data_IF_457755552697
#
_entry.id   IF_457755552697
#
_cell.length_a   1.000
_cell.length_b   1.000
_cell.length_c   1.000
_cell.angle_alpha   90.00
_cell.angle_beta   90.00
_cell.angle_gamma   90.00
#
_symmetry.space_group_name_H-M   'P 1'
#
loop_
_entity.id
_entity.type
_entity.pdbx_description
1 polymer ?
#
# COMPACT_ATOMS: atom_id res chain seq x y z
N UNK A 1 21.21 -21.77 56.31
CA UNK A 1 20.22 -21.57 56.14
C UNK A 1 19.56 -20.52 55.43
N UNK A 2 20.06 -20.20 53.75
CA UNK A 2 19.71 -18.84 52.97
C UNK A 2 18.73 -19.91 52.05
N UNK A 3 17.23 -19.27 52.16
CA UNK A 3 16.47 -19.28 51.25
C UNK A 3 16.56 -18.49 49.98
N UNK A 4 16.88 -18.66 48.47
CA UNK A 4 16.94 -17.67 47.72
C UNK A 4 15.77 -17.98 46.40
N UNK A 5 14.74 -16.46 46.89
CA UNK A 5 13.14 -16.61 46.52
C UNK A 5 13.51 -16.47 44.58
N UNK A 6 13.63 -16.83 44.08
CA UNK A 6 13.27 -16.87 42.65
C UNK A 6 12.00 -16.16 42.03
N UNK A 7 12.48 -15.19 41.70
CA UNK A 7 11.56 -14.15 41.00
C UNK A 7 10.70 -14.91 39.72
N UNK A 8 9.94 -15.35 39.37
CA UNK A 8 9.62 -15.77 38.33
C UNK A 8 9.18 -14.67 37.33
N UNK A 9 9.58 -14.05 36.16
CA UNK A 9 9.47 -13.06 35.22
C UNK A 9 8.14 -13.82 34.31
N UNK A 10 6.54 -13.32 34.75
CA UNK A 10 5.29 -13.71 34.07
C UNK A 10 5.55 -13.13 32.51
N UNK A 11 5.99 -13.68 31.56
CA UNK A 11 5.94 -13.24 30.57
C UNK A 11 4.22 -12.83 29.92
N UNK A 12 3.53 -12.18 30.12
CA UNK A 12 2.33 -11.88 29.79
C UNK A 12 2.21 -11.99 28.37
N UNK A 13 1.86 -13.26 27.86
CA UNK A 13 1.55 -13.16 26.33
C UNK A 13 0.59 -12.64 26.01
N UNK A 14 0.67 -10.61 25.72
CA UNK A 14 -0.41 -10.11 24.70
C UNK A 14 -1.19 -10.94 23.87
N UNK A 15 -2.31 -11.48 24.35
CA UNK A 15 -3.40 -12.11 23.15
C UNK A 15 -3.89 -10.62 22.24
N UNK A 16 -3.16 -10.77 21.02
CA UNK A 16 -3.67 -10.42 19.76
C UNK A 16 -5.41 -10.77 19.90
N UNK A 17 -6.34 -10.09 20.11
CA UNK A 17 -7.42 -9.56 19.98
C UNK A 17 -7.56 -10.03 18.23
N UNK A 18 -8.13 -11.10 17.84
CA UNK A 18 -8.41 -11.34 16.29
C UNK A 18 -9.62 -10.79 16.05
N UNK A 19 -9.61 -9.92 15.53
CA UNK A 19 -10.46 -8.93 15.04
C UNK A 19 -11.20 -9.99 14.04
N UNK A 20 -11.93 -10.60 14.08
CA UNK A 20 -13.09 -11.65 13.15
C UNK A 20 -13.49 -10.34 11.61
N UNK A 21 -12.59 -10.30 10.82
CA UNK A 21 -12.46 -9.33 9.45
C UNK A 21 -14.36 -10.40 8.94
N UNK A 22 -15.48 -9.15 8.54
CA UNK A 22 -16.73 -9.32 7.76
C UNK A 22 -16.61 -10.63 7.22
N UNK A 23 -17.16 -11.75 7.61
CA UNK A 23 -17.44 -12.86 6.65
C UNK A 23 -18.28 -12.15 5.24
N UNK A 24 -17.60 -12.42 4.33
CA UNK A 24 -17.96 -12.27 3.42
C UNK A 24 -18.63 -13.34 2.84
N UNK A 25 -19.63 -13.30 2.03
CA UNK A 25 -20.91 -14.52 1.91
C UNK A 25 -20.67 -14.44 0.15
N UNK A 26 -21.29 -15.43 -0.22
CA UNK A 26 -21.10 -15.30 -1.96
C UNK A 26 -21.38 -14.54 -2.51
N UNK A 27 -21.94 -13.74 -2.88
CA UNK A 27 -22.60 -12.76 -3.07
C UNK A 27 -22.17 -11.34 -2.67
N UNK A 28 -21.39 -11.53 -1.70
CA UNK A 28 -20.80 -9.68 -1.31
C UNK A 28 -19.62 -9.91 -2.49
N UNK A 29 -19.37 -8.47 -2.32
CA UNK A 29 -17.82 -7.65 -3.11
C UNK A 29 -17.34 -7.89 -2.14
N UNK A 30 -15.91 -7.45 -1.98
CA UNK A 30 -14.46 -7.11 -1.81
C UNK A 30 -14.56 -5.62 -1.69
N UNK A 31 -15.03 -5.24 -0.14
CA UNK A 31 -14.28 -4.19 -0.31
C UNK A 31 -13.42 -3.47 0.01
N UNK A 32 -12.97 -2.90 -1.03
CA UNK A 32 -11.28 -2.50 -1.27
C UNK A 32 -11.23 -0.82 -0.92
N UNK A 33 -9.56 -0.49 0.01
CA UNK A 33 -9.53 0.91 0.08
C UNK A 33 -8.19 1.17 -0.08
N UNK A 34 -7.90 1.92 -0.48
CA UNK A 34 -6.13 3.26 -1.27
C UNK A 34 -5.83 3.59 0.04
N UNK A 35 -4.99 3.68 0.45
CA UNK A 35 -4.07 4.07 0.99
C UNK A 35 -2.31 4.97 0.31
N UNK A 36 -2.64 6.30 0.00
CA UNK A 36 -1.96 6.43 -0.69
C UNK A 36 -2.04 7.02 -2.82
N UNK A 37 -2.65 8.40 -2.69
CA UNK A 37 -3.48 7.98 -3.44
C UNK A 37 -2.51 9.59 -4.95
N UNK A 38 -1.63 9.31 -4.52
CA UNK A 38 -1.06 10.02 -5.95
C UNK A 38 -0.75 9.38 -6.94
N UNK A 39 -0.07 9.43 -7.96
CA UNK A 39 0.01 8.96 -8.94
C UNK A 39 -0.07 7.72 -9.74
N UNK A 40 0.74 6.62 -8.81
CA UNK A 40 0.67 5.50 -8.46
C UNK A 40 -0.23 5.11 -8.08
N UNK A 41 -0.83 5.08 -6.64
CA UNK A 41 -2.15 5.01 -6.01
C UNK A 41 -3.27 5.16 -6.69
N UNK A 42 -3.91 6.21 -7.21
CA UNK A 42 -4.75 6.83 -8.33
C UNK A 42 -4.75 5.96 -9.69
N UNK A 43 -3.80 5.50 -10.42
CA UNK A 43 -3.18 4.65 -11.54
C UNK A 43 -3.87 3.10 -10.95
N UNK A 44 -3.83 2.89 -10.26
CA UNK A 44 -4.08 1.25 -9.46
C UNK A 44 -5.39 1.03 -9.14
N UNK A 45 -5.86 2.32 -8.39
CA UNK A 45 -7.13 1.85 -7.84
C UNK A 45 -8.22 1.79 -9.28
N UNK A 46 -7.69 2.84 -10.29
CA UNK A 46 -8.62 3.27 -11.52
C UNK A 46 -8.51 1.89 -11.94
N UNK A 47 -7.49 1.12 -12.53
CA UNK A 47 -7.56 -0.08 -12.82
C UNK A 47 -7.86 -1.23 -12.24
N UNK A 48 -8.08 -1.11 -10.99
CA UNK A 48 -8.92 -1.93 -10.02
C UNK A 48 -10.26 -1.82 -10.99
N UNK A 49 -11.05 -1.17 -10.51
CA UNK A 49 -12.38 -0.36 -10.61
C UNK A 49 -12.12 -0.71 -12.33
N UNK A 50 -11.09 -0.38 -12.95
CA UNK A 50 -11.87 -0.82 -14.94
C UNK A 50 -11.95 -2.40 -14.66
N UNK A 51 -11.40 -2.91 -14.90
CA UNK A 51 -11.52 -4.82 -14.55
C UNK A 51 -12.13 -5.15 -13.81
N UNK A 52 -12.99 -4.58 -12.23
CA UNK A 52 -13.87 -5.11 -11.74
C UNK A 52 -15.46 -5.13 -12.43
N UNK A 53 -15.21 -3.94 -13.60
CA UNK A 53 -17.17 -3.66 -14.56
C UNK A 53 -17.50 -4.94 -15.03
N UNK A 54 -16.24 -5.70 -15.22
CA UNK A 54 -16.70 -6.89 -15.93
C UNK A 54 -17.16 -8.20 -14.77
N UNK A 55 -16.55 -8.47 -13.92
CA UNK A 55 -16.54 -9.18 -12.82
C UNK A 55 -17.69 -8.67 -11.50
N UNK A 56 -17.67 -7.58 -11.44
CA UNK A 56 -18.39 -6.79 -10.41
C UNK A 56 -18.15 -7.62 -8.57
N UNK A 57 -16.81 -8.00 -8.67
CA UNK A 57 -16.71 -9.23 -7.76
C UNK A 57 -16.06 -7.78 -6.20
N UNK A 58 -15.70 -6.45 -6.72
CA UNK A 58 -15.21 -5.62 -5.56
C UNK A 58 -15.68 -4.56 -5.89
N UNK A 59 -15.85 -3.61 -4.61
CA UNK A 59 -16.28 -2.11 -4.36
C UNK A 59 -15.21 -0.97 -3.71
N UNK A 60 -15.08 -0.18 -4.56
CA UNK A 60 -13.84 0.98 -3.36
C UNK A 60 -15.31 1.89 -2.40
N UNK A 61 -14.29 1.67 -1.36
CA UNK A 61 -15.49 1.99 -0.06
C UNK A 61 -14.62 3.45 0.42
N UNK A 62 -12.81 3.28 0.48
CA UNK A 62 -12.51 4.31 1.06
C UNK A 62 -11.04 4.69 0.13
N UNK A 63 -10.68 5.91 0.39
CA UNK A 63 -9.48 6.52 0.29
C UNK A 63 -8.80 7.36 1.60
N UNK A 64 -7.46 7.26 1.22
CA UNK A 64 -6.36 7.71 2.05
C UNK A 64 -5.37 8.67 1.59
N UNK A 65 -5.29 10.10 2.16
CA UNK A 65 -3.83 10.47 1.37
C UNK A 65 -3.78 12.10 2.22
N UNK A 66 -2.08 11.96 2.92
CA UNK A 66 -2.52 12.97 3.83
C UNK A 66 -2.33 14.43 3.10
N UNK A 67 -2.25 14.51 1.53
CA UNK A 67 -2.76 15.46 1.01
C UNK A 67 -4.08 15.57 0.08
N UNK A 68 -5.40 16.14 0.79
CA UNK A 68 -6.45 16.36 1.16
C UNK A 68 -6.53 16.57 -0.32
N UNK A 69 -5.92 17.38 -1.11
CA UNK A 69 -6.42 17.40 -2.61
C UNK A 69 -6.94 16.47 -3.59
N UNK A 70 -5.90 15.67 -2.84
CA UNK A 70 -5.74 14.08 -3.80
C UNK A 70 -6.26 13.15 -3.34
N UNK A 71 -7.26 13.07 -2.41
CA UNK A 71 -8.17 11.88 -1.99
C UNK A 71 -9.65 12.62 -2.38
N UNK A 72 -9.80 14.07 -2.29
CA UNK A 72 -11.06 14.93 -2.81
C UNK A 72 -11.17 14.94 -4.53
N UNK A 73 -9.78 14.86 -5.31
CA UNK A 73 -9.87 14.53 -6.68
C UNK A 73 -9.61 13.36 -7.14
N UNK A 74 -9.86 12.06 -6.48
CA UNK A 74 -10.20 10.68 -6.33
C UNK A 74 -11.90 10.55 -6.66
N UNK A 75 -12.43 11.23 -5.34
CA UNK A 75 -13.99 11.35 -4.60
C UNK A 75 -14.44 11.40 -6.24
N UNK A 76 -14.14 13.11 -6.61
CA UNK A 76 -14.29 13.55 -7.68
C UNK A 76 -14.69 12.65 -8.87
N UNK A 77 -13.26 11.86 -9.22
CA UNK A 77 -13.02 11.39 -10.53
C UNK A 77 -14.48 9.63 -10.39
N UNK A 78 -14.84 9.25 -8.90
CA UNK A 78 -15.66 8.25 -9.22
C UNK A 78 -16.75 8.59 -8.83
N UNK A 79 -17.37 9.68 -8.71
CA UNK A 79 -18.82 10.19 -8.36
C UNK A 79 -19.51 10.25 -9.58
N UNK A 80 -18.96 10.29 -10.41
CA UNK A 80 -19.94 10.30 -12.04
C UNK A 80 -20.30 8.93 -12.19
N UNK A 81 -19.65 7.88 -11.60
CA UNK A 81 -19.86 6.32 -11.78
C UNK A 81 -20.54 5.68 -10.59
N UNK A 82 -21.25 6.54 -9.80
CA UNK A 82 -22.18 6.07 -8.42
C UNK A 82 -21.34 5.51 -7.19
N UNK A 83 -20.08 6.03 -7.42
CA UNK A 83 -18.91 5.26 -6.80
C UNK A 83 -18.86 6.16 -5.39
N UNK A 84 -19.60 5.80 -4.41
CA UNK A 84 -19.15 6.53 -2.71
C UNK A 84 -17.91 6.30 -2.28
N UNK A 85 -17.04 7.26 -2.14
CA UNK A 85 -15.73 6.84 -1.29
C UNK A 85 -15.64 7.51 -0.14
N UNK A 86 -15.44 6.94 1.14
CA UNK A 86 -15.09 7.86 2.46
C UNK A 86 -13.79 8.26 2.60
N UNK A 87 -13.30 9.73 2.45
CA UNK A 87 -11.83 9.68 2.40
C UNK A 87 -11.82 10.23 4.02
N UNK A 88 -10.15 10.01 3.82
CA UNK A 88 -9.46 10.73 5.56
C UNK A 88 -7.99 10.88 4.87
N UNK A 89 -7.63 11.70 5.81
CA UNK A 89 -5.99 11.78 5.74
C UNK A 89 -5.15 11.20 6.66
N UNK A 90 -5.83 10.34 7.83
CA UNK A 90 -4.84 9.03 8.66
C UNK A 90 -5.25 7.71 7.84
N UNK A 91 -4.50 7.27 7.80
CA UNK A 91 -4.14 5.94 7.19
C UNK A 91 -4.70 4.70 8.29
N UNK A 92 -4.61 4.57 9.60
CA UNK A 92 -5.05 4.42 10.39
C UNK A 92 -6.51 4.27 10.63
N UNK A 93 -7.05 4.91 10.03
CA UNK A 93 -8.99 4.76 10.14
C UNK A 93 -9.12 3.91 9.45
N UNK A 94 -8.67 3.77 8.04
CA UNK A 94 -8.45 2.39 6.67
C UNK A 94 -8.62 1.40 7.57
N UNK A 95 -7.01 1.22 8.42
CA UNK A 95 -7.09 0.04 8.49
C UNK A 95 -7.86 -0.64 9.91
N UNK A 96 -8.31 0.14 10.27
CA UNK A 96 -9.37 0.05 11.67
C UNK A 96 -10.59 -0.30 11.35
N UNK A 97 -11.05 0.29 10.03
CA UNK A 97 -12.43 0.22 9.49
C UNK A 97 -12.51 -1.53 9.51
N UNK A 98 -13.45 -1.98 9.93
CA UNK A 98 -14.34 -3.39 9.99
C UNK A 98 -14.76 -3.50 8.45
N UNK A 99 -15.45 -2.52 7.56
CA UNK A 99 -16.12 -2.38 6.88
C UNK A 99 -15.15 -2.78 5.36
N UNK A 100 -13.75 -2.44 5.75
CA UNK A 100 -12.95 -2.47 4.53
C UNK A 100 -12.05 -4.11 4.65
N UNK A 101 -11.99 -4.97 3.58
CA UNK A 101 -11.62 -5.91 3.49
C UNK A 101 -10.42 -6.47 2.76
N UNK A 102 -9.81 -5.77 2.02
CA UNK A 102 -9.01 -5.48 1.50
C UNK A 102 -8.11 -4.12 1.19
N UNK A 103 -6.68 -3.47 1.01
CA UNK A 103 -6.10 -2.37 1.49
C UNK A 103 -4.91 -2.54 -0.27
N UNK A 104 -4.91 -1.46 -1.17
CA UNK A 104 -4.18 -0.74 -1.85
C UNK A 104 -3.19 0.12 -0.64
N UNK A 105 -1.90 -0.30 -0.85
CA UNK A 105 -0.43 0.59 0.01
C UNK A 105 0.10 0.95 -1.27
N UNK A 106 0.07 2.39 -1.70
CA UNK A 106 0.41 3.43 -2.86
C UNK A 106 1.55 4.21 -2.08
N UNK A 107 1.76 4.52 -1.19
CA UNK A 107 2.05 5.56 -0.58
C UNK A 107 3.77 5.72 -0.09
N UNK A 108 4.65 6.47 -0.01
CA UNK A 108 6.24 6.72 0.08
C UNK A 108 6.74 5.47 0.86
N UNK A 109 7.89 4.77 0.39
CA UNK A 109 7.96 3.41 0.71
C UNK A 109 8.65 3.08 2.17
N UNK A 110 8.59 4.15 2.93
CA UNK A 110 9.17 4.03 4.39
C UNK A 110 7.79 4.02 4.92
N UNK A 111 6.80 3.55 4.27
CA UNK A 111 5.54 3.59 5.32
C UNK A 111 4.81 1.97 5.07
N UNK A 112 5.64 1.59 3.54
CA UNK A 112 4.88 0.85 3.10
C UNK A 112 4.77 -0.52 4.14
N UNK A 113 6.35 -1.26 4.76
CA UNK A 113 5.83 -2.15 5.78
C UNK A 113 4.94 -1.80 7.10
N UNK A 114 4.90 -0.20 7.73
CA UNK A 114 4.18 -0.52 8.96
C UNK A 114 2.71 -0.25 8.78
N UNK A 115 2.08 -0.04 7.48
CA UNK A 115 0.78 0.24 6.76
C UNK A 115 0.29 -1.31 6.67
N UNK A 116 1.06 -2.49 5.83
CA UNK A 116 1.36 -3.54 5.61
C UNK A 116 0.85 -4.28 6.90
N UNK A 117 1.95 -4.22 7.64
CA UNK A 117 1.75 -4.98 9.62
C UNK A 117 0.43 -4.85 9.74
N UNK A 118 0.06 -3.56 9.77
CA UNK A 118 -0.90 -2.88 10.56
C UNK A 118 -2.74 -3.55 9.82
N UNK A 119 -2.57 -3.28 8.91
CA UNK A 119 -3.79 -4.14 7.85
C UNK A 119 -3.74 -5.91 7.87
N UNK A 120 -2.64 -6.44 8.02
CA UNK A 120 -2.51 -7.86 8.42
C UNK A 120 -3.13 -8.22 9.62
N UNK A 121 -2.56 -7.34 10.65
CA UNK A 121 -3.23 -7.63 11.99
C UNK A 121 -4.46 -7.37 12.02
N UNK A 122 -5.05 -6.54 11.27
CA UNK A 122 -6.50 -5.95 11.56
C UNK A 122 -7.31 -7.13 10.49
N UNK A 123 -6.80 -8.29 10.18
CA UNK A 123 -7.54 -9.47 9.39
C UNK A 123 -7.85 -8.87 7.95
N UNK A 124 -7.19 -7.70 7.07
CA UNK A 124 -7.21 -7.39 5.60
C UNK A 124 -6.24 -8.10 5.07
N UNK A 125 -6.49 -8.23 3.76
CA UNK A 125 -5.77 -8.34 2.83
C UNK A 125 -4.93 -7.38 1.80
N UNK A 126 -3.52 -7.11 1.25
CA UNK A 126 -3.12 -6.23 1.12
C UNK A 126 -2.39 -6.64 -0.75
N UNK A 127 -2.58 -5.50 -1.17
CA UNK A 127 -1.98 -5.18 -2.53
C UNK A 127 -1.09 -3.76 -1.91
N UNK A 128 0.47 -4.32 -2.32
CA UNK A 128 1.51 -3.58 -1.97
C UNK A 128 2.37 -2.86 -3.03
N UNK A 129 2.54 -1.98 -2.98
CA UNK A 129 3.19 -1.09 -4.30
C UNK A 129 4.56 -1.70 -3.83
N UNK A 130 5.31 -1.71 -5.08
CA UNK A 130 7.16 -1.53 -4.65
C UNK A 130 7.65 -0.87 -4.76
N UNK A 131 9.11 -0.66 -4.01
CA UNK A 131 9.25 -2.12 -2.97
C UNK A 131 8.47 -2.24 -1.63
N UNK A 132 8.40 -3.46 -1.74
CA UNK A 132 7.44 -3.91 -0.43
C UNK A 132 7.84 -3.28 1.25
N UNK A 133 9.11 -3.38 1.00
CA UNK A 133 9.70 -2.47 2.02
C UNK A 133 11.12 -1.67 2.30
N UNK A 134 11.39 -1.35 3.06
CA UNK A 134 12.97 -0.11 3.68
C UNK A 134 14.04 -0.84 3.60
N UNK A 135 13.58 -1.66 4.48
CA UNK A 135 14.71 -2.40 5.02
C UNK A 135 14.43 -3.59 5.14
N UNK A 136 15.59 -4.80 5.40
CA UNK A 136 15.54 -6.59 5.44
C UNK A 136 14.80 -6.91 6.82
N UNK A 137 14.76 -6.36 7.74
CA UNK A 137 14.21 -6.36 8.96
C UNK A 137 12.67 -6.34 8.48
N UNK A 138 12.12 -5.52 8.08
CA UNK A 138 10.98 -5.24 7.65
C UNK A 138 10.34 -6.20 6.97
N UNK A 139 10.92 -6.86 5.71
CA UNK A 139 10.92 -8.34 4.83
C UNK A 139 10.25 -9.15 5.49
N UNK A 140 11.75 -9.44 6.97
CA UNK A 140 11.38 -10.40 7.68
C UNK A 140 10.07 -10.32 8.70
N UNK A 141 9.36 -9.26 9.29
CA UNK A 141 8.08 -9.28 9.90
C UNK A 141 7.15 -9.18 8.89
N UNK A 142 7.28 -8.97 7.62
CA UNK A 142 5.99 -9.02 6.79
C UNK A 142 5.86 -10.35 6.20
N UNK A 143 6.86 -11.05 6.08
CA UNK A 143 6.38 -12.85 6.03
C UNK A 143 6.24 -13.35 6.78
N UNK A 144 6.46 -13.20 8.16
CA UNK A 144 5.67 -14.17 9.56
C UNK A 144 4.71 -13.39 10.00
N UNK A 145 4.20 -11.98 9.69
CA UNK A 145 2.82 -11.57 9.63
C UNK A 145 1.40 -12.05 8.72
N UNK A 146 2.68 -12.59 7.27
CA UNK A 146 1.53 -12.92 6.55
C UNK A 146 0.99 -14.40 6.99
N UNK A 147 2.29 -15.84 7.42
CA UNK A 147 2.31 -16.73 7.84
C UNK A 147 1.66 -16.67 8.40
N UNK A 148 1.13 -16.10 10.36
CA UNK A 148 0.52 -16.26 11.37
C UNK A 148 -1.06 -15.63 10.90
N UNK A 149 -1.08 -14.43 10.04
CA UNK A 149 -2.22 -14.08 9.39
C UNK A 149 -3.25 -14.94 8.77
N UNK A 150 -2.56 -15.78 8.01
CA UNK A 150 -3.20 -16.24 6.92
C UNK A 150 -3.43 -15.04 5.38
N UNK A 151 -3.61 -14.14 5.40
CA UNK A 151 -4.24 -12.94 4.73
C UNK A 151 -2.97 -13.07 3.41
N UNK A 152 -3.68 -12.30 2.73
CA UNK A 152 -3.08 -12.24 1.49
C UNK A 152 -1.86 -11.00 1.16
N UNK A 153 -0.74 -11.19 0.66
CA UNK A 153 -0.03 -9.63 0.17
C UNK A 153 0.21 -10.08 -1.48
N UNK A 154 0.08 -9.02 -2.15
CA UNK A 154 0.47 -9.25 -3.42
C UNK A 154 1.46 -8.13 -3.57
N UNK A 155 2.44 -8.21 -3.81
CA UNK A 155 3.89 -6.78 -4.38
C UNK A 155 3.60 -6.37 -5.73
N UNK A 156 2.99 -5.39 -5.86
CA UNK A 156 2.50 -4.66 -7.07
C UNK A 156 3.74 -4.44 -8.42
N UNK A 157 5.28 -5.52 -8.31
CA UNK A 157 6.45 -5.37 -9.25
C UNK A 157 5.18 -5.15 -10.72
N UNK A 158 5.54 -4.18 -11.29
CA UNK A 158 5.15 -4.27 -12.84
C UNK A 158 5.63 -4.77 -13.80
N UNK A 159 4.60 -5.18 -14.69
CA UNK A 159 5.34 -6.19 -15.93
C UNK A 159 5.44 -7.69 -15.92
N UNK A 160 5.98 -7.81 -14.57
CA UNK A 160 6.61 -9.17 -14.57
C UNK A 160 5.59 -10.50 -14.66
N UNK A 161 3.89 -10.32 -14.74
CA UNK A 161 2.92 -10.93 -15.03
C UNK A 161 2.89 -11.35 -16.56
N UNK A 162 3.45 -9.95 -17.51
CA UNK A 162 2.89 -9.73 -18.96
C UNK A 162 3.83 -11.05 -20.22
N UNK A 163 3.11 -11.32 -20.67
CA UNK A 163 3.00 -12.30 -21.81
C UNK A 163 4.24 -12.28 -22.45
N UNK A 164 4.94 -11.66 -22.51
CA UNK A 164 6.29 -11.67 -22.97
C UNK A 164 7.61 -11.85 -22.50
N UNK A 165 7.02 -12.15 -20.85
CA UNK A 165 7.75 -12.57 -19.92
C UNK A 165 7.89 -13.81 -19.87
N UNK A 166 6.84 -14.10 -19.64
CA UNK A 166 6.12 -16.01 -19.64
C UNK A 166 7.12 -16.59 -20.82
N UNK A 167 7.02 -15.74 -22.42
CA UNK A 167 7.24 -16.83 -23.55
C UNK A 167 8.88 -16.42 -23.49
N UNK A 168 9.48 -15.40 -22.84
CA UNK A 168 11.16 -15.10 -22.86
C UNK A 168 11.65 -16.39 -21.76
N UNK A 169 10.82 -16.66 -20.75
CA UNK A 169 11.01 -17.84 -19.85
C UNK A 169 10.80 -18.67 -20.58
N UNK A 170 9.78 -19.08 -21.19
CA UNK A 170 9.53 -21.01 -21.96
C UNK A 170 10.69 -20.73 -22.70
N UNK A 171 10.92 -19.93 -23.73
CA UNK A 171 12.12 -20.20 -24.74
C UNK A 171 13.77 -20.41 -24.14
N UNK A 172 13.84 -19.50 -22.83
CA UNK A 172 15.22 -19.89 -22.12
C UNK A 172 15.42 -21.47 -21.81
N UNK A 173 14.00 -21.43 -20.94
CA UNK A 173 14.20 -23.12 -20.45
C UNK A 173 14.37 -24.15 -21.59
N UNK A 174 13.52 -23.75 -22.60
CA UNK A 174 13.84 -24.61 -24.04
C UNK A 174 15.34 -24.75 -24.39
N UNK A 175 16.26 -24.24 -24.09
CA UNK A 175 17.83 -24.08 -24.43
C UNK A 175 17.89 -23.48 -25.95
N UNK A 176 17.01 -22.52 -26.00
CA UNK A 176 17.15 -21.62 -27.30
C UNK A 176 18.64 -20.68 -27.76
N UNK A 177 19.05 -20.02 -25.98
CA UNK A 177 20.19 -19.63 -26.23
C UNK A 177 21.50 -20.31 -24.81
N UNK A 178 21.48 -21.43 -25.32
CA UNK A 178 21.94 -22.39 -24.42
C UNK A 178 22.26 -22.17 -23.15
N UNK A 179 22.72 -22.65 -22.15
CA UNK A 179 23.46 -21.82 -21.03
C UNK A 179 23.16 -20.65 -20.52
N UNK A 180 22.55 -20.03 -19.71
CA UNK A 180 22.15 -18.88 -19.56
C UNK A 180 23.80 -17.98 -18.83
N UNK A 181 24.75 -17.73 -19.37
CA UNK A 181 26.00 -17.34 -18.58
C UNK A 181 25.69 -15.69 -17.72
N UNK A 182 24.59 -14.63 -18.62
CA UNK A 182 24.97 -13.33 -18.06
C UNK A 182 23.05 -12.58 -18.40
N UNK A 183 22.83 -12.37 -17.47
CA UNK A 183 21.77 -11.42 -17.49
C UNK A 183 21.99 -9.58 -17.52
N UNK A 184 21.69 -8.72 -18.36
CA UNK A 184 22.13 -7.88 -18.20
C UNK A 184 20.50 -6.56 -18.34
N UNK A 185 19.95 -6.29 -17.43
CA UNK A 185 19.28 -5.07 -17.54
C UNK A 185 19.68 -3.58 -17.63
N UNK A 186 19.14 -2.73 -17.95
CA UNK A 186 18.98 -1.25 -17.76
C UNK A 186 17.45 -0.74 -17.96
N UNK A 187 17.56 0.45 -17.09
CA UNK A 187 16.91 1.73 -16.88
C UNK A 187 17.32 3.06 -17.21
N UNK A 188 17.00 3.53 -18.15
CA UNK A 188 17.34 5.06 -18.94
C UNK A 188 15.87 5.47 -18.84
N UNK A 189 16.17 6.75 -18.12
CA UNK A 189 15.01 7.41 -18.16
C UNK A 189 15.04 9.16 -18.04
N UNK A 190 14.89 9.56 -19.50
CA UNK A 190 15.04 11.12 -19.48
C UNK A 190 13.68 11.76 -20.51
N UNK A 191 12.99 12.20 -18.87
CA UNK A 191 11.92 12.85 -19.44
C UNK A 191 11.55 14.19 -19.10
N UNK A 192 11.24 14.99 -19.79
CA UNK A 192 10.71 16.34 -19.57
C UNK A 192 9.40 16.79 -18.57
N UNK A 193 8.66 15.49 -18.12
CA UNK A 193 7.59 15.81 -17.27
C UNK A 193 7.38 14.70 -16.41
N UNK A 194 7.30 14.41 -15.46
CA UNK A 194 6.97 12.82 -14.36
C UNK A 194 8.22 12.82 -14.23
N UNK A 195 7.95 11.60 -13.72
CA UNK A 195 9.23 10.96 -13.13
C UNK A 195 9.98 11.47 -11.77
N UNK A 196 11.25 12.34 -11.96
CA UNK A 196 11.60 13.30 -11.26
C UNK A 196 11.06 14.96 -11.54
N UNK A 197 10.38 14.89 -12.61
CA UNK A 197 9.99 16.36 -12.82
C UNK A 197 8.71 16.50 -13.18
N UNK A 198 8.31 16.40 -11.61
CA UNK A 198 6.61 16.78 -11.16
C UNK A 198 6.72 18.81 -11.16
N UNK A 199 5.51 18.64 -11.52
CA UNK A 199 5.35 20.35 -10.89
C UNK A 199 5.17 20.67 -9.47
N UNK A 200 5.90 21.47 -8.87
CA UNK A 200 5.69 21.52 -7.66
C UNK A 200 4.32 22.44 -7.27
N UNK A 201 3.29 22.16 -6.55
CA UNK A 201 2.12 22.96 -5.90
C UNK A 201 3.26 23.62 -5.01
N UNK A 202 3.06 24.98 -5.11
CA UNK A 202 3.41 26.07 -4.02
C UNK A 202 2.10 26.84 -3.44
N UNK A 203 0.96 26.03 -3.69
CA UNK A 203 0.10 26.24 -2.49
C UNK A 203 -0.19 25.03 -1.51
N UNK A 204 0.12 24.19 -1.65
CA UNK A 204 0.33 23.19 -0.83
C UNK A 204 0.95 22.95 0.34
N UNK A 205 0.92 22.82 1.85
CA UNK A 205 1.77 22.07 2.73
C UNK A 205 0.90 22.45 4.03
N UNK A 206 1.33 22.22 5.28
CA UNK A 206 0.91 21.55 6.46
C UNK A 206 0.06 23.18 6.71
N UNK A 207 0.52 24.21 6.53
CA UNK A 207 -0.51 25.17 6.35
C UNK A 207 -1.32 25.80 5.72
N UNK A 208 -1.36 24.72 4.27
CA UNK A 208 -2.44 25.32 3.35
C UNK A 208 -3.78 25.05 3.94
N UNK A 209 -4.70 25.94 2.92
CA UNK A 209 -6.25 25.76 3.19
C UNK A 209 -7.55 24.71 2.89
N UNK A 210 -8.21 24.45 3.26
CA UNK A 210 -8.92 23.59 2.23
C UNK A 210 -8.11 22.11 1.77
N UNK A 211 -8.31 21.94 0.28
CA UNK A 211 -7.96 21.12 0.11
C UNK A 211 -6.01 20.83 -0.54
N UNK A 212 -5.65 22.29 -0.33
CA UNK A 212 -3.83 22.70 -0.18
C UNK A 212 -3.88 22.30 1.14
N UNK A 213 -4.17 21.66 2.14
CA UNK A 213 -3.67 21.30 3.19
C UNK A 213 -2.90 19.86 3.12
N UNK A 214 -1.85 19.52 3.72
CA UNK A 214 -1.03 18.32 3.69
C UNK A 214 -0.39 17.82 5.70
N UNK A 215 -0.97 17.04 5.91
CA UNK A 215 -0.27 16.19 6.99
C UNK A 215 1.12 16.30 6.81
N UNK A 216 2.07 16.53 6.91
CA UNK A 216 3.56 17.00 6.86
C UNK A 216 3.67 15.65 7.64
N UNK A 217 3.73 16.32 9.08
CA UNK A 217 4.20 15.12 10.21
C UNK A 217 3.88 13.36 9.88
N UNK A 218 2.65 13.28 9.38
CA UNK A 218 2.44 12.09 9.24
C UNK A 218 2.70 11.41 7.62
N UNK A 219 3.36 12.68 6.86
CA UNK A 219 4.04 12.05 5.70
C UNK A 219 5.20 11.88 5.82
N UNK A 220 6.01 12.82 6.94
CA UNK A 220 7.62 12.27 7.61
C UNK A 220 7.37 10.90 7.80
N UNK A 221 6.35 10.42 8.68
CA UNK A 221 6.41 9.31 9.50
C UNK A 221 7.78 9.10 10.59
N UNK A 222 8.52 8.23 10.29
CA UNK A 222 9.34 7.22 10.97
C UNK A 222 10.66 8.28 10.31
N UNK A 223 10.52 9.02 9.00
CA UNK A 223 12.01 9.61 8.59
C UNK A 223 12.41 10.89 9.58
N UNK A 224 13.28 11.06 9.57
CA UNK A 224 14.04 12.55 10.95
C UNK A 224 12.95 13.62 10.26
N UNK A 225 12.72 14.01 10.93
CA UNK A 225 11.87 15.41 11.23
C UNK A 225 12.80 16.60 10.65
N UNK A 226 12.09 16.86 9.43
CA UNK A 226 13.02 18.14 8.56
C UNK A 226 11.73 20.14 8.45
N UNK A 227 12.07 21.03 8.26
CA UNK A 227 11.18 21.71 7.69
C UNK A 227 10.87 21.38 6.51
N UNK A 228 9.50 21.96 6.77
CA UNK A 228 8.72 21.93 5.65
C UNK A 228 9.05 22.98 4.32
N UNK A 229 9.46 22.16 2.88
CA UNK A 229 9.62 22.97 2.05
C UNK A 229 8.33 22.47 0.50
N UNK A 230 8.15 23.13 0.29
CA UNK A 230 7.31 23.10 -0.76
C UNK A 230 7.66 22.21 -2.50
N UNK A 231 9.39 22.60 -2.50
CA UNK A 231 10.10 21.73 -3.32
C UNK A 231 10.11 20.37 -2.97
N UNK A 232 9.25 19.78 -2.49
CA UNK A 232 9.39 17.91 -2.34
C UNK A 232 7.82 18.05 -2.55
N UNK A 233 7.42 18.69 -2.89
CA UNK A 233 5.39 18.35 -3.32
C UNK A 233 5.06 19.03 -4.46
#
# INVERSE_FOLDING_TARGET
SFIAGAAGAGLAARSVARTQGRVIGANDRINVAVIGTGGRGTYVIKEFHRVNKEDNTCQIVQACDVYRKRVEELKRFFAPAGVEIKTTLDWREVVNNREVDAVIVATPDHWHATIALAALSNGKDVYLEKPMCHTIPEVKRLIDAVRETKRVVQVGSQTTSGKQWWKAKEVIAGGAIGPMVLSQGSYHRNSTEGEWNWPIDKAAGPNGKGENYIDYEMWLGPAPNRPWEAVRF
#
